data_IF_354454901462
#
_entry.id   IF_354454901462
#
_cell.length_a   1.000
_cell.length_b   1.000
_cell.length_c   1.000
_cell.angle_alpha   90.00
_cell.angle_beta   90.00
_cell.angle_gamma   90.00
#
_symmetry.space_group_name_H-M   'P 1'
#
loop_
_entity.id
_entity.type
_entity.pdbx_description
1 polymer ?
#
# COMPACT_ATOMS: atom_id res chain seq x y z
N UNK A 1 43.83 -9.27 -56.98
CA UNK A 1 43.03 -9.62 -56.20
C UNK A 1 43.49 -10.42 -55.07
N UNK A 2 43.95 -9.80 -53.93
CA UNK A 2 44.31 -10.65 -52.82
C UNK A 2 43.85 -11.36 -51.56
N UNK A 3 43.47 -12.49 -51.80
CA UNK A 3 42.95 -13.49 -50.86
C UNK A 3 43.57 -13.24 -49.46
N UNK A 4 42.10 -13.37 -48.21
CA UNK A 4 42.75 -13.31 -47.25
C UNK A 4 43.18 -14.42 -46.15
N UNK A 5 44.17 -14.74 -45.85
CA UNK A 5 44.44 -15.51 -45.38
C UNK A 5 44.65 -15.57 -44.04
N UNK A 6 43.20 -15.42 -42.98
CA UNK A 6 43.23 -16.06 -41.97
C UNK A 6 43.57 -16.81 -41.12
N UNK A 7 44.53 -17.11 -40.44
CA UNK A 7 44.86 -18.19 -39.51
C UNK A 7 43.83 -18.80 -38.83
N UNK A 8 43.40 -20.11 -38.92
CA UNK A 8 42.68 -21.24 -38.33
C UNK A 8 42.22 -21.21 -37.17
N UNK A 9 43.38 -20.41 -36.14
CA UNK A 9 43.81 -20.44 -35.18
C UNK A 9 42.96 -19.19 -34.85
N UNK A 10 42.91 -18.12 -35.71
CA UNK A 10 42.29 -16.84 -35.15
C UNK A 10 40.48 -17.23 -35.66
N UNK A 11 40.23 -18.07 -36.30
CA UNK A 11 39.33 -18.11 -36.56
C UNK A 11 38.25 -19.04 -35.49
N UNK A 12 38.85 -19.73 -34.89
CA UNK A 12 38.48 -20.26 -33.66
C UNK A 12 38.44 -19.29 -32.40
N UNK A 13 39.14 -18.51 -32.18
CA UNK A 13 39.09 -17.49 -31.15
C UNK A 13 38.53 -16.26 -31.39
N UNK A 14 38.08 -16.23 -32.87
CA UNK A 14 36.46 -15.49 -33.00
C UNK A 14 35.35 -16.07 -33.44
N UNK A 15 35.43 -17.32 -33.35
CA UNK A 15 33.85 -18.26 -33.21
C UNK A 15 33.53 -18.31 -31.48
N UNK A 16 34.49 -18.72 -30.54
CA UNK A 16 34.91 -18.84 -29.51
C UNK A 16 34.45 -17.66 -28.98
N UNK A 17 34.53 -16.14 -28.89
CA UNK A 17 34.22 -15.25 -28.59
C UNK A 17 32.89 -14.35 -28.94
N UNK A 18 32.42 -15.47 -29.99
CA UNK A 18 31.21 -14.86 -30.72
C UNK A 18 29.82 -15.99 -29.91
N UNK A 19 30.52 -17.16 -29.80
CA UNK A 19 29.73 -17.96 -28.84
C UNK A 19 29.37 -18.20 -27.27
N UNK A 20 30.52 -16.96 -26.78
CA UNK A 20 29.99 -16.94 -25.20
C UNK A 20 29.42 -15.63 -24.93
N UNK A 21 29.09 -14.82 -25.58
CA UNK A 21 27.96 -13.79 -25.84
C UNK A 21 26.78 -14.00 -26.44
N UNK A 22 26.16 -14.89 -26.03
CA UNK A 22 24.43 -15.44 -25.96
C UNK A 22 24.32 -15.90 -24.63
N UNK A 23 24.62 -15.38 -23.43
CA UNK A 23 23.70 -15.79 -22.02
C UNK A 23 22.22 -14.87 -22.23
N UNK A 24 21.66 -15.60 -22.71
CA UNK A 24 20.15 -14.88 -22.73
C UNK A 24 19.88 -14.57 -21.16
N UNK A 25 19.88 -13.33 -21.44
CA UNK A 25 19.61 -12.67 -19.11
C UNK A 25 18.06 -13.60 -19.17
N UNK A 26 18.01 -14.23 -18.58
CA UNK A 26 16.47 -15.32 -17.63
C UNK A 26 16.03 -14.29 -17.11
N UNK A 27 14.73 -13.81 -17.68
CA UNK A 27 13.92 -12.09 -16.34
C UNK A 27 14.08 -13.37 -15.10
N UNK A 28 14.32 -12.57 -13.98
CA UNK A 28 14.54 -12.59 -12.96
C UNK A 28 13.24 -12.47 -12.28
N UNK A 29 12.65 -13.72 -11.61
CA UNK A 29 11.37 -13.75 -10.82
C UNK A 29 11.42 -12.80 -9.56
N UNK A 30 10.80 -12.21 -9.60
CA UNK A 30 10.57 -11.23 -8.01
C UNK A 30 10.11 -11.55 -6.92
N UNK A 31 11.41 -11.47 -5.81
CA UNK A 31 10.49 -12.72 -5.30
C UNK A 31 9.35 -11.58 -4.05
N UNK A 32 8.64 -12.58 -3.78
CA UNK A 32 7.39 -12.41 -2.92
C UNK A 32 6.87 -11.36 -1.82
N UNK A 33 6.73 -10.22 -1.83
CA UNK A 33 7.01 -9.18 -0.43
C UNK A 33 7.09 -10.15 1.47
N UNK A 34 5.71 -11.28 1.38
CA UNK A 34 5.59 -11.75 2.33
C UNK A 34 6.76 -12.54 2.63
N UNK A 35 7.15 -13.29 1.99
CA UNK A 35 8.28 -14.12 1.83
C UNK A 35 9.52 -13.91 2.50
N UNK A 36 9.93 -12.25 1.60
CA UNK A 36 10.96 -11.68 2.28
C UNK A 36 11.46 -11.37 3.55
N UNK A 37 9.89 -10.70 3.60
CA UNK A 37 9.64 -10.38 5.20
C UNK A 37 9.66 -11.33 6.23
N UNK A 38 9.25 -11.97 5.96
CA UNK A 38 9.34 -13.37 6.74
C UNK A 38 10.77 -14.11 7.18
N UNK A 39 11.50 -13.94 5.98
CA UNK A 39 12.89 -14.47 6.24
C UNK A 39 13.57 -13.89 6.58
N UNK A 40 13.55 -12.11 6.78
CA UNK A 40 14.00 -11.14 7.20
C UNK A 40 13.95 -11.33 9.13
N UNK A 41 12.75 -11.67 9.15
CA UNK A 41 12.11 -11.83 10.17
C UNK A 41 12.40 -12.88 11.54
N UNK A 42 12.81 -13.94 10.74
CA UNK A 42 13.26 -15.05 11.33
C UNK A 42 14.51 -15.13 11.70
N UNK A 43 15.85 -14.46 10.73
CA UNK A 43 16.71 -13.87 10.58
C UNK A 43 17.13 -13.12 12.03
N UNK A 44 16.17 -12.02 12.80
CA UNK A 44 16.63 -10.98 13.23
C UNK A 44 15.15 -11.65 14.46
N UNK A 45 15.74 -12.01 15.73
CA UNK A 45 14.30 -11.67 17.02
C UNK A 45 14.48 -10.06 17.69
N UNK A 46 13.59 -9.28 16.21
CA UNK A 46 13.31 -8.26 16.27
C UNK A 46 12.06 -8.35 15.89
N UNK A 47 11.77 -8.12 17.35
CA UNK A 47 10.30 -7.26 17.45
C UNK A 47 10.16 -5.45 16.91
N UNK A 48 9.56 -5.72 15.90
CA UNK A 48 8.54 -4.55 15.41
C UNK A 48 7.25 -4.37 15.91
N UNK A 49 7.69 -3.30 16.98
CA UNK A 49 6.40 -3.39 17.94
C UNK A 49 5.34 -2.26 17.84
N UNK A 50 5.51 -1.41 16.41
CA UNK A 50 4.45 -0.12 16.28
C UNK A 50 3.83 0.30 15.28
N UNK A 51 4.00 -0.62 14.08
CA UNK A 51 3.34 -0.46 12.58
C UNK A 51 3.75 -1.47 11.59
N UNK A 52 3.69 -2.48 11.65
CA UNK A 52 3.47 -3.89 10.44
C UNK A 52 4.20 -4.75 11.04
N UNK A 53 3.59 -5.95 10.46
CA UNK A 53 3.87 -7.37 10.61
C UNK A 53 5.25 -7.76 10.84
N UNK A 54 5.26 -8.44 12.12
CA UNK A 54 6.83 -8.82 12.03
C UNK A 54 7.16 -10.17 12.17
N UNK A 55 6.23 -11.13 11.77
CA UNK A 55 6.39 -12.05 11.38
C UNK A 55 4.99 -12.93 10.74
N UNK A 56 4.83 -12.90 9.04
CA UNK A 56 3.67 -12.48 8.20
C UNK A 56 3.53 -14.40 7.77
N UNK A 57 2.49 -14.27 8.17
CA UNK A 57 1.67 -15.97 7.31
C UNK A 57 2.03 -15.86 5.98
N UNK A 58 2.69 -16.28 5.46
CA UNK A 58 2.59 -16.58 4.02
C UNK A 58 2.16 -18.26 3.01
N UNK A 59 0.97 -17.82 2.01
CA UNK A 59 1.04 -19.00 1.49
C UNK A 59 2.03 -19.40 0.47
N UNK A 60 2.07 -20.69 -0.23
CA UNK A 60 2.84 -21.65 -0.76
C UNK A 60 3.47 -20.92 -1.72
N UNK A 61 2.70 -19.61 -2.37
CA UNK A 61 3.62 -18.67 -3.50
C UNK A 61 4.03 -17.77 -3.15
N UNK A 62 4.45 -17.40 -1.75
CA UNK A 62 4.49 -15.99 -0.86
C UNK A 62 3.59 -15.18 -1.23
N UNK A 63 2.62 -15.14 -1.22
CA UNK A 63 1.50 -14.20 -1.06
C UNK A 63 1.27 -14.39 0.71
N UNK A 64 0.30 -12.85 1.41
CA UNK A 64 -0.31 -12.69 2.19
C UNK A 64 -1.25 -13.83 2.83
N UNK A 65 -1.59 -14.88 3.88
CA UNK A 65 -2.83 -15.44 4.01
C UNK A 65 -3.54 -14.05 4.10
N UNK A 66 -4.84 -14.24 3.79
CA UNK A 66 -5.52 -13.13 3.62
C UNK A 66 -6.37 -12.95 5.40
N UNK A 67 -5.70 -13.62 6.80
CA UNK A 67 -5.96 -13.33 7.78
C UNK A 67 -4.23 -13.41 8.76
N UNK A 68 -4.08 -12.40 9.30
CA UNK A 68 -2.82 -12.03 10.09
C UNK A 68 -3.11 -12.32 11.18
N UNK A 69 -2.85 -12.99 12.23
CA UNK A 69 -2.80 -13.19 13.95
C UNK A 69 -1.37 -12.44 14.25
N UNK A 70 -1.13 -11.47 15.47
CA UNK A 70 -0.26 -10.79 15.98
C UNK A 70 -0.87 -11.46 17.50
N UNK A 71 0.80 -11.54 17.79
CA UNK A 71 0.48 -12.81 19.58
C UNK A 71 -0.15 -13.13 19.62
N UNK A 72 -0.93 -13.39 20.79
CA UNK A 72 -1.33 -14.86 21.35
C UNK A 72 -2.94 -14.77 20.20
N UNK A 73 -3.73 -13.49 20.41
CA UNK A 73 -4.62 -13.22 19.68
C UNK A 73 -5.74 -12.32 18.92
N UNK A 74 -4.89 -11.47 18.39
CA UNK A 74 -4.95 -10.07 17.87
C UNK A 74 -4.75 -10.38 16.50
N UNK A 75 -6.18 -10.92 15.86
CA UNK A 75 -6.34 -11.15 14.02
C UNK A 75 -6.60 -10.00 13.30
N UNK A 76 -6.62 -9.80 12.27
CA UNK A 76 -6.87 -8.85 11.38
C UNK A 76 -6.92 -9.64 10.02
N UNK A 77 -8.13 -8.86 8.89
CA UNK A 77 -8.06 -9.51 7.58
C UNK A 77 -6.89 -8.43 7.16
N UNK A 78 -6.32 -8.85 5.98
CA UNK A 78 -5.29 -7.88 5.37
C UNK A 78 -5.48 -7.78 3.90
N UNK A 79 -4.76 -6.87 2.96
CA UNK A 79 -4.53 -6.77 1.61
C UNK A 79 -3.34 -7.94 0.91
N UNK A 80 -3.51 -7.88 -0.29
CA UNK A 80 -2.11 -8.20 -0.99
C UNK A 80 -1.08 -7.59 -0.71
N UNK A 81 -0.82 -6.31 -0.09
CA UNK A 81 0.48 -5.64 0.62
C UNK A 81 0.34 -5.74 1.98
N UNK A 82 -0.40 -7.13 2.72
CA UNK A 82 0.13 -7.11 3.82
C UNK A 82 -0.76 -6.46 4.95
N UNK A 83 -1.41 -5.39 4.37
CA UNK A 83 -1.98 -4.14 5.49
C UNK A 83 -3.28 -4.76 6.23
N UNK A 84 -3.50 -4.88 7.18
CA UNK A 84 -4.60 -4.65 8.19
C UNK A 84 -6.16 -3.86 7.36
N UNK A 85 -7.04 -4.48 6.93
CA UNK A 85 -8.35 -3.46 6.71
C UNK A 85 -9.26 -3.24 7.19
N UNK A 86 -9.41 -4.45 8.86
CA UNK A 86 -10.44 -4.98 9.61
C UNK A 86 -9.90 -3.66 10.78
N UNK A 87 -10.57 -3.51 11.85
CA UNK A 87 -10.23 -3.86 13.42
C UNK A 87 -9.61 -5.25 13.69
N UNK A 88 -9.19 -4.99 14.89
CA UNK A 88 -8.59 -5.96 15.52
C UNK A 88 -9.61 -6.98 15.96
N UNK A 89 -9.87 -8.37 15.46
CA UNK A 89 -10.70 -9.48 15.87
C UNK A 89 -9.89 -10.64 17.07
N UNK A 90 -10.65 -11.42 17.41
CA UNK A 90 -10.03 -12.39 17.37
C UNK A 90 -9.10 -13.88 16.65
N UNK A 91 -9.00 -14.94 17.30
CA UNK A 91 -9.05 -16.03 15.72
C UNK A 91 -10.03 -16.55 15.26
N UNK A 92 -11.28 -16.38 15.82
CA UNK A 92 -12.30 -16.33 14.79
C UNK A 92 -13.02 -15.64 13.84
N UNK A 93 -12.28 -14.56 13.52
CA UNK A 93 -12.67 -13.78 12.63
C UNK A 93 -12.13 -14.46 11.46
N UNK A 94 -13.07 -14.12 10.29
CA UNK A 94 -13.08 -14.90 8.86
C UNK A 94 -12.41 -13.98 7.84
N UNK A 95 -11.98 -13.84 7.17
CA UNK A 95 -11.52 -13.27 5.64
C UNK A 95 -11.91 -14.24 4.29
N UNK A 96 -12.86 -13.77 3.93
CA UNK A 96 -13.29 -14.20 2.77
C UNK A 96 -12.45 -14.20 1.36
N UNK A 97 -11.57 -13.10 1.53
CA UNK A 97 -11.00 -12.69 0.24
C UNK A 97 -9.95 -11.95 0.49
N UNK A 98 -8.93 -11.90 -0.63
CA UNK A 98 -7.61 -11.28 -0.30
C UNK A 98 -8.23 -10.36 -1.03
N UNK A 99 -8.07 -9.08 -0.94
CA UNK A 99 -8.00 -8.24 -1.30
C UNK A 99 -7.38 -7.32 -1.33
N UNK A 100 -7.03 -7.05 -3.45
CA UNK A 100 -6.28 -6.66 -4.00
C UNK A 100 -5.53 -5.24 -3.74
N UNK A 101 -4.15 -4.71 -3.90
CA UNK A 101 -3.58 -3.43 -3.34
C UNK A 101 -3.28 -3.26 -5.22
N UNK A 102 -4.26 -2.20 -5.60
CA UNK A 102 -3.96 -1.46 -6.72
C UNK A 102 -2.81 -0.82 -7.16
N UNK A 103 -2.19 0.26 -6.33
CA UNK A 103 -1.43 0.71 -6.17
C UNK A 103 -0.90 1.31 -5.30
N UNK A 104 0.57 1.20 -5.20
CA UNK A 104 1.53 1.95 -3.64
C UNK A 104 2.59 2.99 -4.33
N UNK A 105 2.36 4.34 -3.56
CA UNK A 105 2.80 4.99 -3.82
C UNK A 105 3.97 5.52 -2.64
N UNK A 106 4.73 5.45 -3.53
CA UNK A 106 6.33 6.05 -2.51
C UNK A 106 6.47 6.92 -2.68
N UNK A 107 6.17 8.19 -1.29
CA UNK A 107 6.96 9.04 -1.75
C UNK A 107 8.05 9.81 -1.00
N UNK A 108 9.26 9.98 -1.16
CA UNK A 108 10.53 9.76 -1.08
C UNK A 108 11.31 11.59 -1.17
N UNK A 109 11.36 11.92 0.42
CA UNK A 109 11.68 13.12 0.69
C UNK A 109 13.13 13.20 0.31
N UNK A 110 13.72 14.06 -0.27
CA UNK A 110 15.11 13.85 -0.48
C UNK A 110 16.07 15.27 0.24
N UNK A 111 17.41 15.58 0.45
CA UNK A 111 17.90 16.95 0.80
C UNK A 111 17.59 17.60 -0.14
N UNK A 112 17.92 19.64 0.28
CA UNK A 112 17.87 20.34 -0.09
C UNK A 112 19.47 19.78 -0.98
N UNK A 113 19.17 20.65 -2.47
CA UNK A 113 20.19 20.28 -3.75
C UNK A 113 20.32 22.17 -3.89
N UNK A 114 21.73 22.24 -3.87
CA UNK A 114 22.49 23.13 -4.08
C UNK A 114 21.72 23.80 -5.87
N UNK A 115 21.29 24.89 -6.22
CA UNK A 115 20.20 25.32 -7.21
C UNK A 115 19.22 24.97 -7.69
N UNK A 116 18.74 24.16 -6.98
CA UNK A 116 17.23 23.39 -7.07
C UNK A 116 17.66 22.39 -8.28
N UNK A 117 16.48 21.36 -8.39
CA UNK A 117 16.42 20.31 -9.49
C UNK A 117 15.49 20.60 -10.79
N UNK A 118 15.61 20.53 -11.73
CA UNK A 118 14.57 20.95 -12.76
C UNK A 118 13.31 19.75 -12.83
N UNK A 119 12.54 20.37 -12.59
CA UNK A 119 11.07 19.52 -12.74
C UNK A 119 11.07 18.32 -13.40
N UNK A 120 10.53 18.51 -14.72
CA UNK A 120 10.59 17.37 -15.98
C UNK A 120 11.84 17.16 -15.98
N UNK A 121 13.22 17.03 -16.02
CA UNK A 121 14.43 16.55 -15.87
C UNK A 121 14.19 15.46 -14.99
N UNK A 122 14.29 15.49 -13.37
CA UNK A 122 14.09 15.13 -12.83
C UNK A 122 13.23 13.49 -12.63
N UNK A 123 12.09 14.24 -13.19
CA UNK A 123 11.16 12.86 -13.27
C UNK A 123 11.93 11.54 -14.54
N UNK A 124 12.05 12.32 -15.42
CA UNK A 124 12.72 11.47 -16.91
C UNK A 124 14.18 10.88 -16.43
N UNK A 125 14.81 11.78 -15.55
CA UNK A 125 16.12 10.86 -15.03
C UNK A 125 15.84 9.50 -14.16
N UNK A 126 14.84 10.22 -13.24
CA UNK A 126 14.38 8.67 -11.80
C UNK A 126 13.60 7.77 -12.96
N UNK A 127 12.78 7.87 -13.84
CA UNK A 127 12.15 6.86 -14.17
C UNK A 127 13.14 5.94 -15.16
N UNK A 128 13.91 6.53 -16.17
CA UNK A 128 14.75 5.84 -16.78
C UNK A 128 15.87 4.92 -15.62
N UNK A 129 16.00 5.45 -14.78
CA UNK A 129 16.79 5.20 -13.03
C UNK A 129 16.31 3.77 -12.56
N UNK A 130 14.76 4.15 -12.71
CA UNK A 130 13.78 2.74 -12.37
C UNK A 130 13.76 1.80 -13.54
N UNK A 131 13.26 2.21 -14.61
CA UNK A 131 13.60 1.32 -15.61
C UNK A 131 14.92 0.39 -15.83
N UNK A 132 15.83 0.96 -15.61
CA UNK A 132 16.98 0.26 -16.13
C UNK A 132 17.57 -0.46 -14.64
N UNK A 133 16.99 -0.53 -13.37
CA UNK A 133 17.33 -1.17 -11.95
C UNK A 133 16.26 -2.32 -12.84
N UNK A 134 14.89 -2.07 -12.86
CA UNK A 134 14.37 -3.37 -12.74
C UNK A 134 14.04 -3.75 -14.01
N UNK A 135 14.83 -3.91 -15.15
CA UNK A 135 14.05 -4.16 -16.54
C UNK A 135 14.36 -5.42 -16.69
N UNK A 136 14.88 -6.43 -16.07
CA UNK A 136 15.78 -7.78 -15.83
C UNK A 136 14.56 -8.64 -15.08
N UNK A 137 13.28 -7.43 -14.71
CA UNK A 137 11.74 -8.99 -13.95
C UNK A 137 11.20 -9.24 -15.78
N UNK A 138 10.47 -9.82 -15.39
CA UNK A 138 9.43 -9.95 -16.05
C UNK A 138 8.12 -9.31 -15.39
N UNK A 139 8.44 -8.41 -15.76
CA UNK A 139 7.08 -7.18 -16.04
C UNK A 139 7.29 -6.04 -16.55
N UNK A 140 6.43 -5.32 -17.03
CA UNK A 140 6.46 -3.78 -17.74
C UNK A 140 7.09 -3.02 -16.89
N UNK A 141 8.11 -2.62 -16.49
CA UNK A 141 8.41 -1.63 -15.41
C UNK A 141 7.64 -0.32 -16.00
N UNK A 142 7.80 0.29 -17.57
CA UNK A 142 7.58 1.54 -18.21
C UNK A 142 6.30 1.66 -18.04
N UNK A 143 5.10 0.57 -17.76
CA UNK A 143 3.64 0.65 -17.47
C UNK A 143 3.16 0.88 -15.74
N UNK A 144 4.30 0.17 -15.22
CA UNK A 144 4.02 -0.41 -14.04
C UNK A 144 4.47 0.87 -12.73
N UNK A 145 5.82 1.73 -13.08
CA UNK A 145 6.54 2.69 -12.50
C UNK A 145 6.13 3.79 -13.29
N UNK A 146 5.64 4.84 -12.41
CA UNK A 146 5.73 6.60 -12.51
C UNK A 146 5.79 7.35 -11.72
N UNK A 147 7.16 8.61 -12.20
CA UNK A 147 7.79 9.68 -11.58
C UNK A 147 6.96 10.85 -11.63
N UNK A 148 6.87 11.62 -10.47
CA UNK A 148 6.57 12.57 -10.23
C UNK A 148 7.11 13.23 -9.35
N UNK A 149 7.55 14.66 -9.49
CA UNK A 149 8.75 15.17 -8.74
C UNK A 149 8.30 17.02 -8.31
N UNK A 150 7.78 16.92 -7.10
CA UNK A 150 7.54 18.66 -6.40
C UNK A 150 8.30 19.52 -5.90
N UNK A 151 9.10 20.19 -6.47
CA UNK A 151 10.43 20.84 -6.27
C UNK A 151 10.11 21.69 -4.89
N UNK A 152 8.84 21.96 -4.65
CA UNK A 152 8.68 22.86 -3.18
C UNK A 152 8.50 22.32 -2.25
N UNK A 153 8.61 20.54 -1.99
CA UNK A 153 8.17 19.83 -1.42
C UNK A 153 9.80 19.12 -1.04
N UNK A 154 10.34 19.06 -2.14
CA UNK A 154 11.59 18.13 -2.24
C UNK A 154 11.12 16.61 -2.32
N UNK A 155 9.65 16.48 -2.90
CA UNK A 155 9.63 15.15 -2.79
C UNK A 155 9.27 14.57 -4.34
N UNK A 156 9.79 13.56 -4.19
CA UNK A 156 9.32 12.42 -5.56
C UNK A 156 8.55 11.03 -5.01
N UNK A 157 7.31 11.22 -6.01
CA UNK A 157 6.36 10.69 -5.62
C UNK A 157 6.30 9.44 -6.89
N UNK A 158 6.93 8.28 -6.41
CA UNK A 158 7.09 6.67 -7.52
C UNK A 158 6.06 6.26 -7.19
N UNK A 159 4.60 5.98 -8.09
CA UNK A 159 3.40 5.13 -7.93
C UNK A 159 3.86 4.09 -8.72
N UNK A 160 4.02 2.72 -8.13
CA UNK A 160 4.18 1.34 -8.71
C UNK A 160 2.53 1.02 -8.78
N UNK A 161 2.17 1.01 -9.97
CA UNK A 161 0.22 0.56 -10.48
C UNK A 161 0.20 -0.33 -11.25
N UNK A 162 -0.84 -1.14 -10.82
CA UNK A 162 -1.54 -2.17 -11.84
C UNK A 162 -1.60 -1.75 -12.86
N UNK A 163 -1.23 -2.42 -13.87
CA UNK A 163 -1.82 -1.99 -15.79
C UNK A 163 -3.49 -2.06 -16.09
N UNK A 164 -3.77 -0.88 -16.42
CA UNK A 164 -5.17 -1.28 -16.25
C UNK A 164 -5.56 -2.68 -17.02
N UNK A 165 -6.81 -3.46 -16.21
CA UNK A 165 -6.90 -4.63 -16.47
C UNK A 165 -6.19 -6.17 -16.38
N UNK A 166 -5.19 -5.69 -15.36
CA UNK A 166 -4.41 -6.36 -15.09
C UNK A 166 -4.76 -7.11 -13.52
N UNK A 167 -4.93 -8.11 -13.13
CA UNK A 167 -4.82 -8.47 -11.98
C UNK A 167 -4.01 -9.23 -11.13
N UNK A 168 -2.61 -8.94 -12.06
CA UNK A 168 -1.60 -10.19 -11.51
C UNK A 168 -0.24 -9.55 -11.06
N UNK A 169 0.15 -8.43 -11.59
CA UNK A 169 0.78 -7.49 -11.61
C UNK A 169 0.93 -7.77 -9.80
N UNK A 170 2.34 -7.60 -9.08
CA UNK A 170 2.75 -7.86 -8.19
C UNK A 170 3.01 -6.24 -6.83
N UNK A 171 2.62 -5.47 -7.78
CA UNK A 171 2.98 -3.61 -7.41
C UNK A 171 3.41 -4.02 -5.70
N UNK A 172 2.99 -4.78 -4.76
CA UNK A 172 3.53 -4.29 -3.39
C UNK A 172 4.52 -5.52 -3.04
N UNK A 173 5.10 -6.25 -3.62
CA UNK A 173 6.47 -6.31 -3.83
C UNK A 173 7.44 -6.01 -4.55
N UNK A 174 7.17 -4.81 -5.70
CA UNK A 174 7.76 -4.35 -6.71
C UNK A 174 7.85 -3.50 -5.69
N UNK A 175 7.72 -2.21 -5.11
CA UNK A 175 6.98 -1.31 -4.10
C UNK A 175 8.16 -1.43 -2.60
N UNK A 176 7.94 -2.67 -2.52
CA UNK A 176 9.27 -3.16 -1.07
C UNK A 176 10.28 -3.20 -1.77
N UNK A 177 10.65 -4.19 -2.55
CA UNK A 177 11.79 -3.56 -2.78
C UNK A 177 12.43 -2.63 -3.64
N UNK A 178 11.79 -1.54 -4.02
CA UNK A 178 12.36 -0.52 -4.71
C UNK A 178 12.29 0.47 -3.03
N UNK A 179 11.42 0.37 -1.93
CA UNK A 179 11.93 0.53 -1.15
C UNK A 179 13.25 0.26 -0.29
N UNK A 180 12.98 -0.90 -0.18
CA UNK A 180 14.64 -1.90 0.21
C UNK A 180 16.22 -1.44 -0.60
N UNK A 181 16.19 -1.40 -1.60
CA UNK A 181 17.08 -1.22 -2.39
C UNK A 181 17.42 0.51 -1.87
N UNK A 182 16.20 1.61 -2.33
CA UNK A 182 16.75 2.65 -1.68
C UNK A 182 16.70 3.37 -0.13
N UNK A 183 16.54 2.82 0.56
CA UNK A 183 16.98 2.62 2.04
C UNK A 183 17.26 1.32 2.36
N UNK A 184 18.42 0.22 2.65
CA UNK A 184 18.95 -0.80 3.10
C UNK A 184 18.76 -1.18 4.60
N UNK A 185 18.48 -2.28 4.73
CA UNK A 185 18.76 -2.13 6.64
C UNK A 185 19.87 -2.80 7.12
N UNK A 186 20.89 -2.90 6.21
CA UNK A 186 22.36 -3.17 6.73
C UNK A 186 23.12 -2.51 5.26
N UNK A 187 24.45 -1.94 6.12
CA UNK A 187 25.15 -1.52 5.63
C UNK A 187 26.23 -2.79 4.14
N UNK A 188 25.74 -3.81 4.48
CA UNK A 188 26.18 -4.90 3.70
C UNK A 188 25.34 -5.03 1.64
N UNK A 189 24.51 -4.04 1.70
CA UNK A 189 23.52 -4.38 0.90
C UNK A 189 24.07 -3.34 0.10
N UNK A 190 23.64 -3.35 -1.32
CA UNK A 190 23.86 -2.30 -2.42
C UNK A 190 22.54 -1.46 -2.29
N UNK A 191 23.23 -0.21 -2.09
CA UNK A 191 21.65 1.24 -2.42
C UNK A 191 21.91 1.86 -3.84
N UNK A 192 20.70 1.86 -3.98
CA UNK A 192 20.38 2.02 -5.53
C UNK A 192 20.21 3.64 -5.06
N UNK A 193 21.31 4.09 -5.59
CA UNK A 193 21.77 5.69 -5.55
C UNK A 193 20.56 6.52 -7.01
N UNK A 194 19.39 7.37 -6.56
CA UNK A 194 18.99 8.01 -7.16
C UNK A 194 19.98 9.23 -7.81
N UNK A 195 20.26 9.38 -9.18
CA UNK A 195 20.77 10.64 -9.59
C UNK A 195 19.99 11.33 -10.17
N UNK A 196 20.01 12.47 -10.57
CA UNK A 196 19.90 13.63 -11.24
C UNK A 196 20.82 14.05 -11.62
N UNK A 197 21.31 14.03 -13.22
CA UNK A 197 22.49 14.51 -13.87
C UNK A 197 23.82 13.33 -12.95
N UNK A 198 24.86 14.44 -12.88
CA UNK A 198 25.59 14.30 -12.16
C UNK A 198 25.90 14.26 -10.09
N UNK A 199 23.93 14.63 -10.24
CA UNK A 199 24.26 15.00 -8.64
C UNK A 199 22.98 13.92 -7.87
N UNK A 200 24.06 12.96 -6.85
CA UNK A 200 23.57 12.57 -6.36
C UNK A 200 22.39 12.81 -4.79
N UNK A 201 21.03 12.19 -5.12
CA UNK A 201 19.93 12.42 -4.29
C UNK A 201 19.97 11.41 -2.95
N UNK A 202 20.56 12.46 -1.90
CA UNK A 202 20.30 11.89 -0.14
C UNK A 202 18.89 11.94 -0.58
N UNK A 203 18.42 10.79 0.07
CA UNK A 203 17.01 10.32 1.36
C UNK A 203 17.18 10.68 1.98
N UNK A 204 15.98 11.55 2.82
CA UNK A 204 15.84 11.48 4.13
C UNK A 204 14.83 10.66 4.58
N UNK A 205 14.13 10.21 4.25
CA UNK A 205 12.40 9.79 4.75
C UNK A 205 11.83 8.97 3.14
N UNK A 206 11.31 7.70 3.04
CA UNK A 206 10.21 6.88 2.53
C UNK A 206 8.26 7.11 3.28
N UNK A 207 7.72 7.69 2.48
CA UNK A 207 6.43 6.83 3.07
C UNK A 207 5.51 6.03 2.25
N UNK A 208 4.89 5.08 2.52
CA UNK A 208 4.28 5.04 1.60
C UNK A 208 2.73 4.79 1.64
N UNK A 209 1.91 4.79 0.65
CA UNK A 209 0.63 4.83 0.69
C UNK A 209 -0.27 3.71 -0.26
N UNK A 210 -0.84 3.20 0.39
CA UNK A 210 -1.78 2.08 -0.12
C UNK A 210 -3.18 2.62 -1.22
N UNK A 211 -3.24 2.16 -1.99
CA UNK A 211 -4.91 1.93 -2.36
C UNK A 211 -4.92 0.57 -3.08
N UNK A 212 -6.42 0.05 -2.33
CA UNK A 212 -6.67 -1.18 -2.80
C UNK A 212 -7.89 -0.92 -3.61
N UNK A 213 -8.19 -2.19 -4.56
CA UNK A 213 -9.49 -2.06 -5.28
C UNK A 213 -10.55 -2.31 -5.13
N UNK A 214 -11.02 -2.48 -3.26
CA UNK A 214 -11.85 -2.77 -2.66
C UNK A 214 -11.62 -1.51 -1.67
N UNK A 215 -12.64 -0.46 -1.22
CA UNK A 215 -12.44 0.57 0.20
C UNK A 215 -12.34 -0.30 0.97
N UNK A 216 -11.85 -0.11 2.41
CA UNK A 216 -11.40 -0.64 3.73
C UNK A 216 -13.08 -0.90 3.80
N UNK A 217 -12.91 -1.96 4.75
CA UNK A 217 -14.44 -2.56 5.36
C UNK A 217 -14.65 -1.36 6.47
N UNK A 218 -15.65 -0.94 6.33
CA UNK A 218 -16.25 0.02 7.14
C UNK A 218 -16.28 -0.28 8.78
N UNK A 219 -15.60 -0.02 9.44
CA UNK A 219 -16.42 -0.49 10.90
C UNK A 219 -17.46 0.52 10.91
N UNK A 220 -18.57 -0.84 11.05
CA UNK A 220 -20.43 -0.34 11.05
C UNK A 220 -20.35 0.36 12.82
N UNK A 221 -19.74 1.16 12.47
CA UNK A 221 -20.08 2.83 13.59
C UNK A 221 -21.28 2.43 13.49
N UNK A 222 -21.84 2.22 14.94
CA UNK A 222 -23.29 2.45 16.10
C UNK A 222 -23.44 3.52 15.42
N UNK A 223 -24.84 4.00 15.92
CA UNK A 223 -25.20 5.60 16.01
C UNK A 223 -24.04 5.97 17.08
N UNK A 224 -23.53 7.15 16.57
CA UNK A 224 -22.84 8.04 17.55
C UNK A 224 -23.79 8.17 19.19
N UNK A 225 -22.70 8.28 20.25
CA UNK A 225 -23.54 8.19 21.55
C UNK A 225 -24.92 9.89 21.63
N UNK A 226 -24.34 11.05 20.77
CA UNK A 226 -24.99 11.82 20.55
C UNK A 226 -26.63 11.76 19.64
N UNK A 227 -26.04 10.95 18.33
CA UNK A 227 -27.61 10.22 17.69
C UNK A 227 -28.45 9.63 18.81
N UNK A 228 -27.95 8.81 19.95
CA UNK A 228 -28.90 7.95 21.30
C UNK A 228 -29.55 9.13 21.89
N UNK A 229 -28.76 9.93 22.35
CA UNK A 229 -29.07 11.28 23.35
C UNK A 229 -30.44 12.02 22.71
N UNK A 230 -30.30 12.38 20.94
CA UNK A 230 -31.14 13.10 20.77
C UNK A 230 -32.62 12.23 20.49
N UNK A 231 -32.53 10.85 20.42
CA UNK A 231 -33.40 10.17 20.02
C UNK A 231 -34.38 9.94 21.29
N UNK A 232 -33.56 10.29 22.37
CA UNK A 232 -34.13 9.66 23.95
C UNK A 232 -34.99 11.16 24.42
N UNK A 233 -34.08 11.93 23.95
CA UNK A 233 -34.93 13.49 24.02
C UNK A 233 -36.05 13.57 23.45
N UNK A 234 -36.28 13.12 22.23
CA UNK A 234 -37.20 13.26 21.50
C UNK A 234 -38.35 12.87 22.47
N UNK A 235 -38.27 11.59 21.94
CA UNK A 235 -39.13 10.73 22.84
C UNK A 235 -40.18 11.08 24.05
N UNK A 236 -39.30 11.83 24.95
CA UNK A 236 -39.32 11.98 25.87
C UNK A 236 -40.28 13.67 26.25
N UNK A 237 -40.06 14.31 25.00
CA UNK A 237 -41.29 15.70 25.10
C UNK A 237 -42.25 15.33 23.99
N UNK A 238 -42.19 14.38 23.28
CA UNK A 238 -43.34 14.08 22.86
C UNK A 238 -44.40 13.45 23.31
N UNK A 239 -43.81 12.12 24.54
CA UNK A 239 -44.76 11.38 25.55
C UNK A 239 -45.08 12.83 26.57
N UNK A 240 -44.85 13.18 27.03
CA UNK A 240 -44.94 14.42 27.44
C UNK A 240 -45.83 15.68 26.67
N UNK A 241 -46.04 15.98 25.90
CA UNK A 241 -47.13 16.66 24.89
C UNK A 241 -48.30 15.92 24.65
N UNK A 242 -48.25 14.40 24.80
CA UNK A 242 -49.53 13.61 24.73
C UNK A 242 -50.00 13.35 25.74
N UNK A 243 -49.50 13.41 27.07
CA UNK A 243 -49.97 13.12 28.15
C UNK A 243 -50.06 14.69 28.77
N UNK A 244 -50.15 15.46 28.39
CA UNK A 244 -50.47 16.90 28.95
C UNK A 244 -51.42 17.18 27.95
N UNK A 245 -51.51 16.81 26.83
CA UNK A 245 -53.12 17.02 25.53
C UNK A 245 -53.86 15.97 26.21
N UNK A 246 -53.90 15.23 26.88
CA UNK A 246 -54.87 14.18 27.26
C UNK A 246 -55.13 14.67 28.82
N UNK A 247 -54.69 15.06 29.42
CA UNK A 247 -55.19 15.70 30.68
C UNK A 247 -55.54 17.44 30.33
N UNK A 248 -55.37 18.07 29.61
CA UNK A 248 -56.05 19.23 29.42
C UNK A 248 -57.29 18.96 28.82
N UNK A 249 -57.60 17.97 27.60
CA UNK A 249 -58.73 17.20 27.29
C UNK A 249 -59.65 16.89 28.33
N UNK A 250 -59.06 16.05 28.89
CA UNK A 250 -60.24 15.87 30.62
C UNK A 250 -60.82 16.52 31.42
N UNK A 251 -59.56 17.70 31.34
CA UNK A 251 -59.99 19.07 32.95
C UNK A 251 -61.37 19.73 31.71
N UNK A 252 -61.26 19.87 30.37
CA UNK A 252 -61.92 20.66 29.39
C UNK A 252 -62.91 20.24 29.58
N UNK A 253 -63.13 18.62 29.17
CA UNK A 253 -64.42 18.10 29.34
C UNK A 253 -65.32 18.25 30.75
N UNK A 254 -64.59 17.92 31.86
CA UNK A 254 -65.13 18.35 33.32
C UNK A 254 -65.69 19.77 33.71
N UNK A 255 -65.18 20.82 32.74
CA UNK A 255 -65.50 21.80 33.13
C UNK A 255 -66.76 22.33 32.16
N UNK A 256 -66.57 21.36 31.08
CA UNK A 256 -68.41 21.92 30.62
C UNK A 256 -69.35 20.64 30.87
N UNK A 257 -69.23 19.62 31.43
CA UNK A 257 -70.07 18.85 32.34
C UNK A 257 -70.65 20.08 33.25
N UNK A 258 -69.21 20.72 34.04
CA UNK A 258 -69.82 21.66 35.41
C UNK A 258 -71.21 22.65 34.50
N UNK A 259 -70.84 23.76 33.70
CA UNK A 259 -71.32 24.23 33.05
C UNK A 259 -73.18 23.46 31.88
N UNK A 260 -73.21 22.51 31.90
CA UNK A 260 -74.60 21.46 30.91
C UNK A 260 -74.88 21.36 32.53
N UNK A 261 -75.74 22.41 33.34
CA UNK A 261 -76.39 21.70 34.25
C UNK A 261 -77.49 20.76 34.09
N UNK A 262 -77.81 19.92 35.39
CA UNK A 262 -78.75 18.96 34.66
C UNK A 262 -80.29 19.67 34.00
N UNK A 263 -80.29 18.76 33.02
CA UNK A 263 -81.97 18.90 32.63
C UNK A 263 -82.81 18.61 33.21
#
# INVERSE_FOLDING_TARGET
>A
MAANTLSLDLKMWILLLLTAFTIGASAQLLNPKCSVIKNETQQADIRRPEDGISNPECETDGKFKNKQCYKEDECCCVNSAGLCRTGKGDKNLTCEELVETQIVRLVLTHRPVAGGLNAKKTEVDLEAAFHQRYNNLHMDIDKIVQVKYYPEDRQIQVDVQKPEGDSNTDVASLAYHIQRDLMPLSNNQEKFELRVDSIKLELEKIQEFYTDEKPPDSPTKGPSAHAITIIVVVGLIFTGAVAFGIYAGVKRWQKKKEERGPL
#
